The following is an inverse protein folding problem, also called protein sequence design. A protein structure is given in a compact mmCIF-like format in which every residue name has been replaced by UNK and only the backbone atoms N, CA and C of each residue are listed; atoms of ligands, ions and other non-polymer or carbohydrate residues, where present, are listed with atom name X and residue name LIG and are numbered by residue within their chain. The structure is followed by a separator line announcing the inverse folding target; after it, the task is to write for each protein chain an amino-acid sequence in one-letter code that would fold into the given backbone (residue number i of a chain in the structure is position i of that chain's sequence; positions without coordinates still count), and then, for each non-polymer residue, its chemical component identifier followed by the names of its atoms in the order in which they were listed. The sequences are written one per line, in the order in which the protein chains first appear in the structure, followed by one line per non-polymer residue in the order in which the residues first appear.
data_IF_398049563825
#
_entry.id   IF_398049563825
#
_cell.length_a   1.000
_cell.length_b   1.000
_cell.length_c   1.000
_cell.angle_alpha   90.00
_cell.angle_beta   90.00
_cell.angle_gamma   90.00
#
_symmetry.space_group_name_H-M   'P 1'
#
loop_
_entity.id
_entity.type
_entity.pdbx_description
1 polymer ?
#
# COMPACT_ATOMS: atom_id res chain seq x y z
N UNK A 1 17.76 14.83 1.63
CA UNK A 1 16.41 14.65 2.51
C UNK A 1 16.77 13.28 2.91
N UNK A 2 15.90 12.99 4.34
CA UNK A 2 16.04 11.88 5.27
C UNK A 2 14.35 11.30 5.16
N UNK A 3 13.72 10.10 4.72
CA UNK A 3 12.91 9.75 4.70
C UNK A 3 12.30 9.44 6.23
N UNK A 4 11.35 9.27 7.22
CA UNK A 4 11.56 8.88 8.37
C UNK A 4 11.42 7.11 8.63
N UNK A 5 11.01 6.88 7.46
CA UNK A 5 11.43 5.48 7.11
C UNK A 5 11.67 4.34 5.98
N UNK A 6 12.17 4.02 5.65
CA UNK A 6 13.30 3.75 4.58
C UNK A 6 12.13 2.90 3.62
N UNK A 7 11.40 1.83 4.61
CA UNK A 7 10.77 0.84 3.87
C UNK A 7 9.08 0.89 5.17
N UNK A 8 7.87 0.72 4.40
CA UNK A 8 6.81 0.40 5.74
C UNK A 8 5.96 -0.20 5.37
N UNK A 9 5.67 -0.97 6.35
CA UNK A 9 4.36 -2.29 5.92
C UNK A 9 3.32 -1.59 6.64
N UNK A 10 1.90 -1.68 5.68
CA UNK A 10 0.56 -1.54 6.03
C UNK A 10 -0.60 -2.66 5.80
N UNK A 11 -1.79 -2.87 6.60
CA UNK A 11 -2.73 -3.40 6.11
C UNK A 11 -3.65 -2.69 5.42
N UNK A 12 -4.13 -3.53 3.99
CA UNK A 12 -5.20 -3.15 3.21
C UNK A 12 -6.08 -2.17 4.13
N UNK A 13 -6.77 -1.33 3.52
CA UNK A 13 -7.67 -0.23 4.49
C UNK A 13 -6.74 0.41 5.58
N UNK A 14 -6.01 0.51 6.04
CA UNK A 14 -5.22 0.86 7.38
C UNK A 14 -4.75 2.08 6.72
N UNK A 15 -4.81 3.32 7.53
CA UNK A 15 -4.11 4.34 7.03
C UNK A 15 -2.61 4.79 7.16
N UNK A 16 -1.66 5.11 6.59
CA UNK A 16 -0.72 5.29 6.49
C UNK A 16 -0.18 7.04 6.29
N UNK A 17 0.82 6.98 6.56
CA UNK A 17 1.58 8.55 5.79
C UNK A 17 3.17 8.21 5.98
N UNK A 18 3.61 8.44 4.36
CA UNK A 18 5.13 8.63 4.18
C UNK A 18 5.40 10.05 4.79
N UNK A 19 6.28 10.04 4.65
CA UNK A 19 7.04 11.54 5.80
C UNK A 19 9.10 11.78 5.03
N UNK A 20 8.88 13.28 4.72
CA UNK A 20 10.45 12.86 4.30
C UNK A 20 10.83 14.60 4.97
N UNK A 21 12.23 14.64 5.33
CA UNK A 21 12.49 15.86 6.05
C UNK A 21 13.89 16.72 5.08
N UNK A 22 13.80 17.78 5.31
CA UNK A 22 15.24 17.86 4.59
C UNK A 22 16.01 18.10 5.91
N UNK A 23 17.35 17.82 5.63
CA UNK A 23 18.64 17.68 6.79
C UNK A 23 19.11 18.97 7.09
N UNK A 24 18.64 19.89 6.19
CA UNK A 24 19.07 21.95 6.04
C UNK A 24 18.14 22.57 5.52
N UNK A 25 18.47 23.44 6.52
CA UNK A 25 16.76 24.93 5.98
C UNK A 25 17.72 24.77 4.07
N UNK A 26 16.52 25.01 3.21
CA UNK A 26 16.23 25.52 2.32
C UNK A 26 15.40 26.35 1.59
N UNK A 27 15.20 26.98 0.56
CA UNK A 27 14.42 27.95 0.19
C UNK A 27 13.70 26.94 -0.79
N UNK A 28 12.87 26.27 -0.68
CA UNK A 28 11.71 25.37 -1.16
C UNK A 28 10.85 26.08 -1.94
N UNK A 29 10.83 26.22 -2.87
CA UNK A 29 9.90 26.60 -3.53
C UNK A 29 8.56 25.62 -4.52
N UNK A 30 8.96 24.63 -4.04
CA UNK A 30 8.05 23.10 -4.61
C UNK A 30 8.19 21.74 -3.97
N UNK A 31 7.11 21.27 -3.38
CA UNK A 31 7.43 19.80 -3.43
C UNK A 31 6.71 18.90 -4.33
N UNK A 32 7.44 17.79 -4.69
CA UNK A 32 6.51 16.71 -5.54
C UNK A 32 6.93 15.78 -4.89
N UNK A 33 5.89 14.77 -4.92
CA UNK A 33 5.83 13.20 -4.42
C UNK A 33 5.43 12.35 -5.93
N UNK A 34 6.31 11.96 -5.91
CA UNK A 34 6.41 11.01 -7.26
C UNK A 34 6.75 8.92 -7.25
N UNK A 35 5.96 8.72 -7.82
CA UNK A 35 5.50 6.80 -7.50
C UNK A 35 6.81 6.50 -8.81
N UNK A 36 7.65 5.70 -8.27
CA UNK A 36 8.32 5.04 -9.15
C UNK A 36 7.54 3.85 -9.77
N UNK A 37 7.81 3.46 -11.21
CA UNK A 37 6.87 2.65 -11.83
C UNK A 37 7.81 2.24 -13.16
N UNK A 38 7.68 1.01 -13.09
CA UNK A 38 8.62 0.13 -13.89
C UNK A 38 9.07 1.03 -15.48
N UNK A 39 8.87 2.28 -16.15
CA UNK A 39 9.07 2.96 -16.95
C UNK A 39 9.47 4.25 -16.78
N UNK A 40 9.03 4.88 -15.60
CA UNK A 40 9.43 6.20 -15.59
C UNK A 40 9.22 6.74 -14.14
N UNK A 41 8.99 7.97 -13.32
CA UNK A 41 8.51 8.45 -12.35
C UNK A 41 7.33 9.41 -12.29
N UNK A 42 6.22 8.74 -11.88
CA UNK A 42 4.78 9.73 -12.08
C UNK A 42 4.23 10.38 -11.01
N UNK A 43 4.41 11.77 -11.23
CA UNK A 43 3.94 13.10 -9.92
C UNK A 43 2.48 12.59 -9.49
N UNK A 44 2.15 12.24 -8.42
CA UNK A 44 1.34 11.87 -7.71
C UNK A 44 0.81 12.57 -6.58
N UNK A 45 1.67 13.86 -6.22
CA UNK A 45 1.33 15.26 -5.82
C UNK A 45 1.87 16.07 -5.83
N UNK A 46 1.50 17.20 -5.48
CA UNK A 46 2.40 18.53 -5.66
C UNK A 46 2.02 19.45 -4.92
N UNK A 47 2.72 20.35 -4.24
CA UNK A 47 2.38 21.50 -3.47
C UNK A 47 3.62 22.51 -3.60
N UNK A 48 2.82 23.61 -4.04
CA UNK A 48 3.89 25.21 -4.18
C UNK A 48 2.95 26.53 -3.25
N UNK A 49 3.99 26.65 -2.56
CA UNK A 49 3.55 27.97 -1.78
C UNK A 49 2.10 28.57 -2.21
N UNK A 50 2.50 29.87 -3.28
CA UNK A 50 1.18 30.56 -4.34
C UNK A 50 0.52 29.82 -5.13
N UNK A 51 0.42 28.34 -5.67
CA UNK A 51 -0.65 27.89 -6.23
C UNK A 51 -1.30 26.54 -5.32
N UNK A 52 -0.64 26.63 -4.39
CA UNK A 52 -1.62 25.38 -3.37
C UNK A 52 -1.15 23.94 -3.91
N UNK A 53 -1.80 23.45 -2.97
CA UNK A 53 -2.10 21.15 -3.53
C UNK A 53 -2.19 21.23 -4.89
N UNK A 54 -2.24 19.91 -5.48
CA UNK A 54 -2.84 19.64 -6.76
C UNK A 54 -2.22 17.96 -6.83
N UNK A 55 -3.56 17.46 -6.61
CA UNK A 55 -3.27 15.26 -6.08
C UNK A 55 -3.77 15.03 -7.84
N UNK A 56 -2.80 14.40 -8.13
CA UNK A 56 -3.40 13.55 -9.49
C UNK A 56 -3.90 12.09 -9.69
N UNK A 57 -4.98 11.59 -10.33
CA UNK A 57 -5.60 10.54 -10.14
C UNK A 57 -4.30 9.63 -10.42
N UNK A 58 -4.90 8.32 -9.34
CA UNK A 58 -6.10 8.11 -8.66
C UNK A 58 -5.78 8.43 -7.94
N UNK A 59 -5.10 8.89 -6.85
CA UNK A 59 -4.71 9.44 -5.55
C UNK A 59 -5.92 10.33 -5.07
N UNK A 60 -6.87 10.79 -5.92
CA UNK A 60 -7.52 11.90 -5.42
C UNK A 60 -8.51 11.32 -4.58
N UNK A 61 -9.05 12.27 -3.76
CA UNK A 61 -10.23 11.41 -2.47
C UNK A 61 -9.59 10.44 -1.53
N UNK A 62 -8.55 10.22 -1.33
CA UNK A 62 -7.70 8.80 -0.81
C UNK A 62 -6.68 9.37 -0.05
N UNK A 63 -6.18 10.27 -0.63
CA UNK A 63 -4.54 10.81 -0.32
C UNK A 63 -4.60 12.31 0.30
N UNK A 64 -3.99 12.54 0.73
CA UNK A 64 -3.41 14.01 1.44
C UNK A 64 -2.62 14.47 1.74
N UNK A 65 -1.79 15.89 1.70
CA UNK A 65 -0.67 16.31 2.13
C UNK A 65 -0.96 16.61 3.61
N UNK A 66 -0.44 16.23 4.90
CA UNK A 66 -0.99 16.14 5.60
C UNK A 66 0.49 16.92 6.54
N UNK A 67 1.22 17.58 6.28
CA UNK A 67 2.29 18.85 6.65
C UNK A 67 2.83 19.10 4.91
N UNK A 68 2.44 20.70 5.33
CA UNK A 68 2.45 21.76 4.11
C UNK A 68 4.15 22.56 4.45
N UNK A 69 4.67 22.23 5.46
CA UNK A 69 5.83 22.98 5.72
C UNK A 69 7.01 22.41 4.83
N UNK A 70 8.09 23.43 4.55
CA UNK A 70 8.87 23.48 3.92
C UNK A 70 10.13 22.52 3.85
N UNK A 71 10.19 22.56 5.27
CA UNK A 71 11.19 21.47 6.18
C UNK A 71 10.56 20.06 6.07
N UNK A 72 9.42 19.47 6.02
CA UNK A 72 9.12 18.46 6.24
C UNK A 72 7.38 18.45 5.40
N UNK A 73 7.65 17.34 4.45
CA UNK A 73 6.25 16.98 3.78
C UNK A 73 5.68 15.83 4.11
N UNK A 74 5.03 15.54 4.45
CA UNK A 74 3.81 14.29 4.87
C UNK A 74 2.34 14.19 3.53
N UNK A 75 2.82 12.66 2.98
CA UNK A 75 1.59 12.62 2.23
C UNK A 75 0.94 10.78 3.46
N UNK A 76 -0.51 11.41 3.54
CA UNK A 76 -0.94 10.02 4.10
C UNK A 76 -2.48 9.58 3.23
N UNK A 77 -2.11 8.60 3.19
CA UNK A 77 -3.33 7.54 2.43
C UNK A 77 -4.12 7.43 3.71
N UNK A 78 -5.80 7.64 3.21
CA UNK A 78 -6.67 7.31 4.33
C UNK A 78 -6.85 6.11 4.05
N UNK A 79 -7.32 5.24 2.81
CA UNK A 79 -7.46 3.89 2.41
C UNK A 79 -6.39 3.47 1.76
N UNK A 80 -5.79 2.03 1.96
CA UNK A 80 -4.52 1.52 1.44
C UNK A 80 -4.98 0.79 1.02
N UNK A 81 -4.66 0.32 -0.53
CA UNK A 81 -5.10 -1.05 -1.89
C UNK A 81 -3.55 -1.10 -1.68
N UNK A 82 -3.71 -2.58 -2.37
CA UNK A 82 -2.56 -3.32 -2.82
C UNK A 82 -1.64 -2.50 -3.82
N UNK A 83 -2.34 -1.82 -4.72
CA UNK A 83 -1.65 -1.25 -5.66
C UNK A 83 -0.83 0.00 -5.43
N UNK A 84 -1.10 0.46 -4.17
CA UNK A 84 -0.74 1.25 -3.29
C UNK A 84 1.13 0.84 -3.25
N UNK A 85 1.44 -0.62 -2.95
CA UNK A 85 2.70 -1.17 -2.89
C UNK A 85 3.35 -0.28 -3.67
N UNK A 86 4.69 0.02 -3.52
CA UNK A 86 5.82 0.29 -4.00
C UNK A 86 6.51 1.45 -3.94
N UNK A 87 7.30 2.26 -4.46
CA UNK A 87 8.21 3.08 -3.64
C UNK A 87 8.16 4.78 -4.27
N UNK A 88 8.27 5.65 -3.16
CA UNK A 88 7.74 7.01 -3.41
C UNK A 88 9.04 7.64 -3.40
N UNK A 89 9.68 8.74 -4.05
CA UNK A 89 10.13 9.82 -4.25
C UNK A 89 9.53 11.15 -4.25
N UNK A 90 9.88 11.78 -2.58
CA UNK A 90 9.34 13.28 -2.61
C UNK A 90 10.73 13.95 -3.09
N UNK A 91 10.49 14.99 -3.56
CA UNK A 91 11.31 15.70 -4.14
C UNK A 91 10.87 17.53 -3.72
N UNK A 92 11.95 18.14 -3.06
CA UNK A 92 11.92 19.39 -3.17
C UNK A 92 12.90 19.78 -3.71
N UNK A 93 11.82 21.07 -4.61
CA UNK A 93 12.99 22.19 -5.77
C UNK A 93 13.41 23.10 -4.97
N UNK A 94 14.38 23.61 -4.72
CA UNK A 94 15.00 24.38 -3.69
C UNK A 94 15.68 25.69 -4.52
N UNK A 95 15.81 27.19 -4.59
CA UNK A 95 16.73 28.04 -5.33
C UNK A 95 17.82 28.36 -4.84
N UNK A 96 18.96 28.67 -4.93
CA UNK A 96 19.45 28.55 -5.88
C UNK A 96 20.01 26.99 -6.56
N UNK A 97 19.94 26.18 -5.05
CA UNK A 97 20.46 24.50 -4.98
C UNK A 97 19.89 23.49 -6.19
N UNK A 98 18.73 23.66 -6.61
CA UNK A 98 18.18 22.66 -7.40
C UNK A 98 17.50 22.10 -6.54
N UNK A 99 16.91 20.32 -7.03
CA UNK A 99 15.96 19.56 -6.32
C UNK A 99 16.50 19.06 -5.61
N UNK A 100 16.36 18.52 -4.67
CA UNK A 100 17.11 17.43 -3.46
C UNK A 100 15.80 16.39 -3.15
N UNK A 101 16.27 14.88 -3.15
CA UNK A 101 14.92 13.81 -2.83
C UNK A 101 15.14 12.89 -1.85
N UNK A 102 14.15 12.14 -1.68
CA UNK A 102 14.16 11.09 -0.35
C UNK A 102 13.52 10.16 -1.04
N UNK A 103 13.87 8.59 -0.48
CA UNK A 103 13.72 7.56 -1.02
C UNK A 103 12.82 6.82 0.24
N UNK A 104 11.47 6.56 -0.13
CA UNK A 104 10.67 5.42 0.50
C UNK A 104 9.79 4.36 -0.09
N UNK A 105 10.14 3.54 0.82
CA UNK A 105 8.75 2.13 -0.12
C UNK A 105 7.82 1.74 1.51
N UNK A 106 6.55 1.58 0.46
CA UNK A 106 5.26 1.26 1.10
C UNK A 106 4.94 -0.39 0.38
N UNK A 107 5.27 -1.35 1.18
CA UNK A 107 4.66 -2.64 1.25
C UNK A 107 3.14 -2.87 1.43
N UNK A 108 2.21 -3.25 0.96
CA UNK A 108 0.67 -3.13 1.59
C UNK A 108 0.07 -4.76 1.30
N UNK A 109 -0.16 -5.31 2.41
CA UNK A 109 -0.45 -6.58 2.68
C UNK A 109 -2.29 -6.63 3.15
N UNK A 110 -2.66 -7.79 3.01
CA UNK A 110 -3.57 -8.04 3.64
C UNK A 110 -4.12 -9.61 3.29
N UNK A 111 -5.09 -9.91 4.00
CA UNK A 111 -5.42 -11.39 4.65
C UNK A 111 -7.27 -11.21 5.05
N UNK A 112 -7.85 -11.60 4.44
CA UNK A 112 -9.28 -12.00 4.28
C UNK A 112 -10.00 -13.74 4.03
N UNK A 113 -10.23 -13.73 5.00
CA UNK A 113 -10.61 -15.61 5.54
C UNK A 113 -12.08 -15.68 5.91
N UNK A 114 -12.97 -16.90 5.08
CA UNK A 114 -13.92 -17.18 5.53
C UNK A 114 -14.09 -18.74 5.83
N UNK A 115 -15.22 -19.12 6.75
CA UNK A 115 -15.20 -20.30 6.69
C UNK A 115 -16.87 -20.97 7.04
N UNK A 116 -17.45 -21.86 5.61
CA UNK A 116 -18.80 -21.68 5.70
C UNK A 116 -18.81 -23.86 5.76
N UNK A 117 -20.10 -24.24 6.44
CA UNK A 117 -19.94 -25.57 6.41
C UNK A 117 -21.20 -25.52 6.68
N UNK A 118 -21.68 -26.96 5.86
CA UNK A 118 -22.91 -27.49 5.93
C UNK A 118 -22.91 -29.20 6.30
N UNK A 119 -23.86 -29.32 7.38
CA UNK A 119 -24.13 -30.83 8.04
C UNK A 119 -25.51 -31.33 7.08
N UNK A 120 -25.41 -32.42 6.42
CA UNK A 120 -26.20 -33.20 5.90
C UNK A 120 -26.29 -34.54 6.48
N UNK A 121 -27.19 -35.17 6.46
CA UNK A 121 -27.12 -36.49 6.58
C UNK A 121 -25.56 -37.38 7.83
N UNK A 122 -25.50 -36.36 8.62
CA UNK A 122 -24.33 -36.68 9.20
C UNK A 122 -23.02 -36.49 8.57
N UNK A 123 -22.41 -35.98 7.62
CA UNK A 123 -21.62 -35.84 6.73
C UNK A 123 -21.51 -34.17 6.87
N UNK A 124 -20.53 -33.53 7.45
CA UNK A 124 -19.63 -32.40 7.43
C UNK A 124 -19.08 -32.35 5.73
N UNK A 125 -19.11 -31.01 5.16
CA UNK A 125 -18.79 -30.40 4.16
C UNK A 125 -18.40 -29.10 4.61
N UNK A 126 -17.02 -28.42 5.28
CA UNK A 126 -16.19 -27.45 5.22
C UNK A 126 -15.72 -26.98 4.40
N UNK A 127 -15.73 -25.53 3.57
CA UNK A 127 -15.28 -24.83 2.28
C UNK A 127 -14.92 -23.35 3.48
N UNK A 128 -13.38 -23.26 3.72
CA UNK A 128 -12.53 -22.56 3.42
C UNK A 128 -12.21 -21.72 2.47
N UNK A 129 -12.73 -20.38 2.34
CA UNK A 129 -11.76 -19.50 1.73
C UNK A 129 -11.23 -18.15 2.05
N UNK A 130 -9.92 -18.30 1.43
CA UNK A 130 -8.73 -16.68 2.48
C UNK A 130 -8.51 -16.24 0.61
N UNK A 131 -8.40 -15.24 0.78
CA UNK A 131 -7.83 -14.15 -0.10
C UNK A 131 -6.90 -13.51 0.46
N UNK A 132 -5.78 -13.21 -0.25
CA UNK A 132 -4.86 -12.77 0.80
C UNK A 132 -3.08 -12.47 -0.46
N UNK A 133 -2.42 -11.45 0.42
CA UNK A 133 -1.27 -10.67 -0.38
C UNK A 133 -0.16 -10.63 1.32
N UNK A 134 0.80 -11.62 1.71
CA UNK A 134 1.22 -12.44 0.60
C UNK A 134 0.41 -13.86 0.21
N UNK A 135 0.75 -14.84 -0.51
CA UNK A 135 -0.50 -16.00 -0.35
C UNK A 135 -0.92 -16.71 0.98
N UNK A 136 -1.74 -16.94 1.01
CA UNK A 136 -2.54 -17.22 2.35
C UNK A 136 -2.10 -18.79 2.05
N UNK A 137 -1.70 -19.72 3.44
CA UNK A 137 -2.22 -20.84 3.59
C UNK A 137 -3.09 -21.56 4.44
N UNK A 138 -3.94 -22.42 4.04
CA UNK A 138 -5.07 -23.10 4.61
C UNK A 138 -4.82 -24.33 4.98
N UNK A 139 -5.06 -24.46 6.54
CA UNK A 139 -4.65 -26.06 6.98
C UNK A 139 -6.07 -26.69 7.59
N UNK A 140 -6.29 -27.99 7.52
CA UNK A 140 -7.30 -28.56 8.20
C UNK A 140 -6.86 -28.87 8.88
N UNK A 141 -7.17 -28.92 10.32
CA UNK A 141 -6.91 -30.02 11.55
C UNK A 141 -7.28 -31.79 11.15
N UNK A 142 -6.88 -32.84 10.75
CA UNK A 142 -7.28 -33.88 10.48
C UNK A 142 -7.61 -34.59 10.92
N UNK A 143 -9.03 -34.26 11.69
CA UNK A 143 -10.02 -34.92 12.78
C UNK A 143 -10.94 -36.36 12.06
N UNK A 144 -10.77 -36.36 10.69
CA UNK A 144 -11.82 -36.70 9.96
C UNK A 144 -10.92 -37.93 9.24
N UNK A 145 -9.80 -38.03 8.43
CA UNK A 145 -9.23 -38.62 7.69
C UNK A 145 -9.81 -38.51 6.32
N UNK A 146 -10.09 -36.79 6.47
CA UNK A 146 -10.97 -36.56 4.93
C UNK A 146 -9.17 -35.88 4.06
N UNK A 147 -8.99 -35.76 2.74
CA UNK A 147 -8.16 -35.34 2.16
C UNK A 147 -8.77 -34.31 1.46
N UNK A 148 -8.31 -33.15 2.21
CA UNK A 148 -9.16 -31.95 1.52
C UNK A 148 -8.40 -31.50 0.35
N UNK A 149 -9.27 -31.09 -0.58
CA UNK A 149 -9.02 -30.10 -1.90
C UNK A 149 -9.00 -28.98 -2.00
N UNK A 150 -8.09 -28.42 -2.76
CA UNK A 150 -7.82 -26.81 -2.90
C UNK A 150 -7.78 -26.16 -4.21
N UNK A 151 -8.07 -25.12 -4.56
CA UNK A 151 -8.62 -24.07 -6.05
C UNK A 151 -7.78 -22.69 -5.30
N UNK A 152 -6.77 -22.71 -6.42
CA UNK A 152 -6.15 -21.46 -6.33
C UNK A 152 -6.12 -20.95 -7.53
N UNK A 153 -6.75 -19.11 -7.22
CA UNK A 153 -6.91 -18.13 -7.63
C UNK A 153 -5.82 -17.61 -7.61
N UNK A 154 -5.35 -16.71 -8.87
CA UNK A 154 -5.03 -15.60 -9.12
C UNK A 154 -4.89 -14.18 -9.62
N UNK A 155 -5.57 -12.95 -8.62
CA UNK A 155 -5.67 -11.86 -9.08
C UNK A 155 -4.74 -11.24 -10.06
N UNK A 156 -5.23 -10.29 -10.78
CA UNK A 156 -4.27 -9.24 -11.60
C UNK A 156 -3.58 -8.24 -10.69
N UNK A 157 -4.28 -8.04 -9.70
CA UNK A 157 -3.39 -7.25 -8.07
C UNK A 157 -2.55 -7.56 -7.28
N UNK A 158 -2.21 -9.21 -7.68
CA UNK A 158 -1.25 -9.93 -7.53
C UNK A 158 -2.02 -10.69 -6.09
N UNK A 159 -2.98 -10.30 -5.77
CA UNK A 159 -3.98 -11.21 -4.50
C UNK A 159 -3.76 -12.78 -4.55
N UNK A 160 -3.76 -13.67 -4.22
CA UNK A 160 -4.01 -15.11 -4.34
C UNK A 160 -5.27 -15.44 -3.33
N UNK A 161 -6.44 -16.01 -3.93
CA UNK A 161 -7.29 -16.56 -3.41
C UNK A 161 -7.29 -18.27 -3.78
N UNK A 162 -7.31 -18.73 -2.17
CA UNK A 162 -7.47 -19.93 -1.93
C UNK A 162 -8.75 -20.71 -1.56
N UNK A 163 -9.41 -21.61 -1.87
CA UNK A 163 -10.64 -22.47 -1.33
C UNK A 163 -10.40 -23.51 -1.59
N UNK A 164 -10.53 -24.31 0.05
CA UNK A 164 -10.14 -25.51 0.50
C UNK A 164 -11.45 -26.17 1.09
N UNK A 165 -11.82 -27.35 0.69
CA UNK A 165 -13.05 -27.88 1.05
C UNK A 165 -12.88 -29.48 1.91
N UNK A 166 -13.19 -29.39 3.12
CA UNK A 166 -13.08 -30.60 3.58
C UNK A 166 -14.39 -31.70 4.10
#
# INVERSE_FOLDING_TARGET
VVPQAEHREVRVGDIVTLSCALTEPMDVLQVTWQKDSEKSRRNIATYRKPKGLKIHKPYQDRMNFTSLELNETNITFWDTRIDDSGCYTCLFNAFPFGSVSGRTCLSVFGLRASVHYNISEGHLVAVCNAVGLPEPTITWNNLFNSTPTQEVVRDTSGMVSITSTL
#
